data_IF_768778746193
#
_entry.id   IF_768778746193
#
_cell.length_a   1.000
_cell.length_b   1.000
_cell.length_c   1.000
_cell.angle_alpha   90.00
_cell.angle_beta   90.00
_cell.angle_gamma   90.00
#
_symmetry.space_group_name_H-M   'P 1'
#
loop_
_entity.id
_entity.type
_entity.pdbx_description
1 polymer ?
#
# COMPACT_ATOMS: atom_id res chain seq x y z
N UNK A 1 7.79 -22.81 8.36
CA UNK A 1 7.97 -21.26 8.20
C UNK A 1 6.38 -20.42 7.43
N UNK A 2 5.48 -20.17 7.92
CA UNK A 2 4.67 -19.40 7.70
C UNK A 2 4.50 -17.88 6.91
N UNK A 3 4.90 -18.37 5.85
CA UNK A 3 5.25 -16.76 4.88
C UNK A 3 4.12 -16.67 4.04
N UNK A 4 3.00 -17.12 4.23
CA UNK A 4 1.85 -16.39 3.82
C UNK A 4 1.27 -15.12 3.41
N UNK A 5 1.94 -14.13 4.51
CA UNK A 5 1.60 -12.72 4.39
C UNK A 5 3.00 -11.85 3.82
N UNK A 6 3.68 -12.66 3.08
CA UNK A 6 4.89 -12.57 2.11
C UNK A 6 4.66 -11.65 0.50
N UNK A 7 3.36 -12.46 0.19
CA UNK A 7 3.10 -12.57 -1.64
C UNK A 7 3.30 -13.36 -2.00
N UNK A 8 4.03 -14.51 -1.40
CA UNK A 8 4.38 -15.44 -1.97
C UNK A 8 3.19 -16.94 -2.51
N UNK A 9 2.02 -16.20 -1.96
CA UNK A 9 0.71 -17.49 -2.79
C UNK A 9 -0.39 -17.09 -2.63
N UNK A 10 -1.00 -17.34 -3.63
CA UNK A 10 -2.16 -16.65 -3.81
C UNK A 10 -3.48 -17.43 -4.23
N UNK A 11 -3.64 -18.58 -2.76
CA UNK A 11 -4.45 -19.19 -2.91
C UNK A 11 -5.97 -18.72 -2.71
N UNK A 12 -5.82 -17.76 -2.08
CA UNK A 12 -7.36 -17.41 -1.82
C UNK A 12 -7.78 -16.03 -2.42
N UNK A 13 -7.07 -16.25 -3.80
CA UNK A 13 -7.57 -15.09 -4.23
C UNK A 13 -8.59 -15.12 -5.53
N UNK A 14 -9.58 -14.10 -5.62
CA UNK A 14 -10.17 -14.44 -6.46
C UNK A 14 -10.33 -12.86 -7.53
N UNK A 15 -10.51 -13.12 -8.98
CA UNK A 15 -10.72 -11.83 -9.78
C UNK A 15 -11.59 -10.40 -9.68
N UNK A 16 -11.10 -9.52 -9.54
CA UNK A 16 -11.88 -8.86 -9.29
C UNK A 16 -11.93 -7.48 -10.03
N UNK A 17 -12.01 -8.30 -11.65
CA UNK A 17 -12.03 -7.18 -12.91
C UNK A 17 -10.88 -8.20 -13.93
N UNK A 18 -10.41 -7.22 -14.97
CA UNK A 18 -9.45 -7.43 -15.84
C UNK A 18 -8.14 -7.95 -15.04
N UNK A 19 -7.50 -6.71 -14.05
CA UNK A 19 -6.07 -6.70 -14.13
C UNK A 19 -6.39 -6.90 -12.77
N UNK A 20 -6.82 -6.88 -11.71
CA UNK A 20 -7.39 -7.01 -10.43
C UNK A 20 -7.92 -8.66 -9.60
N UNK A 21 -7.00 -8.54 -8.58
CA UNK A 21 -7.07 -9.86 -7.28
C UNK A 21 -7.85 -9.03 -6.25
N UNK A 22 -8.68 -9.80 -5.74
CA UNK A 22 -8.64 -9.50 -4.30
C UNK A 22 -8.69 -10.90 -3.10
N UNK A 23 -8.91 -10.88 -2.13
CA UNK A 23 -9.00 -12.21 -1.44
C UNK A 23 -10.48 -12.53 -1.74
N UNK A 24 -10.87 -13.78 -1.48
CA UNK A 24 -12.57 -13.80 -2.14
C UNK A 24 -13.35 -13.56 -0.41
N UNK A 25 -13.25 -13.21 0.27
CA UNK A 25 -13.90 -12.80 1.50
C UNK A 25 -13.86 -10.95 1.36
N UNK A 26 -13.41 -10.87 0.36
CA UNK A 26 -13.18 -9.28 0.46
C UNK A 26 -13.93 -8.97 -0.76
N UNK A 27 -13.96 -9.46 -1.80
CA UNK A 27 -14.92 -8.90 -3.19
C UNK A 27 -16.14 -9.04 -2.94
N UNK A 28 -16.86 -9.90 -1.68
CA UNK A 28 -18.84 -9.03 -1.35
C UNK A 28 -18.54 -8.30 -1.01
N UNK A 29 -17.99 -7.60 -0.05
CA UNK A 29 -17.52 -6.34 0.64
C UNK A 29 -17.22 -5.27 0.04
N UNK A 30 -16.22 -5.42 -0.86
CA UNK A 30 -15.78 -4.40 -1.94
C UNK A 30 -16.85 -3.93 -2.97
N UNK A 31 -17.90 -5.36 -3.38
CA UNK A 31 -19.14 -5.23 -3.92
C UNK A 31 -19.90 -4.13 -3.42
N UNK A 32 -20.24 -4.70 -2.18
CA UNK A 32 -21.10 -3.62 -1.56
C UNK A 32 -21.23 -2.51 -1.34
N UNK A 33 -19.65 -2.34 -1.06
CA UNK A 33 -19.98 -0.76 -0.36
C UNK A 33 -19.73 0.30 -2.15
N UNK A 34 -18.74 -0.24 -3.26
CA UNK A 34 -19.09 0.32 -4.43
C UNK A 34 -20.21 0.50 -5.00
N UNK A 35 -21.40 -0.57 -4.42
CA UNK A 35 -22.61 -0.27 -4.94
C UNK A 35 -23.27 0.99 -4.17
N UNK A 36 -22.93 0.97 -3.06
CA UNK A 36 -23.40 2.18 -1.80
C UNK A 36 -23.18 3.12 -2.42
N UNK A 37 -21.63 3.38 -2.80
CA UNK A 37 -20.91 4.63 -2.87
C UNK A 37 -21.59 5.13 -4.36
N UNK A 38 -22.01 4.28 -5.44
CA UNK A 38 -22.81 4.48 -6.90
C UNK A 38 -24.12 5.24 -6.25
N UNK A 39 -24.85 4.72 -5.32
CA UNK A 39 -26.19 5.21 -4.87
C UNK A 39 -26.44 6.39 -4.56
N UNK A 40 -24.78 6.90 -3.61
CA UNK A 40 -24.47 8.44 -3.27
C UNK A 40 -23.93 8.76 -4.59
N UNK A 41 -23.89 8.73 -5.80
CA UNK A 41 -23.09 9.37 -6.66
C UNK A 41 -21.45 9.24 -6.09
N UNK A 42 -21.13 8.80 -5.97
CA UNK A 42 -19.75 8.72 -5.68
C UNK A 42 -19.18 7.35 -6.43
N UNK A 43 -18.27 7.66 -7.49
CA UNK A 43 -17.86 6.67 -7.80
C UNK A 43 -16.44 6.05 -7.38
N UNK A 44 -16.39 4.16 -7.19
CA UNK A 44 -15.42 3.72 -6.27
C UNK A 44 -14.60 2.74 -7.42
N UNK A 45 -13.43 2.84 -7.75
CA UNK A 45 -12.68 1.81 -8.82
C UNK A 45 -11.53 1.74 -7.74
N UNK A 46 -11.39 0.50 -8.89
CA UNK A 46 -9.67 -0.06 -8.56
C UNK A 46 -9.19 0.09 -9.27
N UNK A 47 -7.55 1.16 -8.15
CA UNK A 47 -5.84 1.80 -8.57
C UNK A 47 -5.41 0.30 -8.39
N UNK A 48 -5.16 -0.65 -7.68
CA UNK A 48 -4.18 -1.56 -7.42
C UNK A 48 -4.81 -2.35 -6.02
N UNK A 49 -4.27 -3.61 -6.30
CA UNK A 49 -5.24 -4.53 -5.20
C UNK A 49 -4.23 -5.19 -5.76
N UNK A 50 -4.20 -7.15 -5.52
CA UNK A 50 -3.18 -8.09 -5.00
C UNK A 50 -2.09 -7.80 -5.88
N UNK A 51 -0.62 -7.90 -5.27
CA UNK A 51 0.73 -7.52 -5.71
C UNK A 51 1.17 -9.09 -5.15
N UNK A 52 2.41 -9.60 -5.63
CA UNK A 52 3.09 -10.51 -5.64
C UNK A 52 4.43 -10.00 -5.22
N UNK A 53 4.96 -11.21 -4.15
CA UNK A 53 6.58 -10.45 -3.90
C UNK A 53 7.41 -9.86 -4.85
N UNK A 54 7.56 -10.80 -5.76
CA UNK A 54 8.01 -10.25 -7.03
C UNK A 54 7.91 -9.21 -7.62
N UNK A 55 6.55 -8.87 -7.75
CA UNK A 55 6.19 -7.85 -8.11
C UNK A 55 6.31 -6.13 -7.13
N UNK A 56 6.39 -6.43 -5.81
CA UNK A 56 7.21 -5.75 -5.46
C UNK A 56 8.73 -5.83 -5.32
N UNK A 57 9.10 -6.75 -5.32
CA UNK A 57 10.42 -6.27 -5.18
C UNK A 57 11.19 -5.62 -6.69
N UNK A 58 10.43 -6.03 -7.62
CA UNK A 58 10.69 -5.09 -8.86
C UNK A 58 10.84 -3.77 -8.85
N UNK A 59 9.03 -3.25 -7.78
CA UNK A 59 9.13 -2.30 -7.59
C UNK A 59 10.54 -1.13 -7.14
N UNK A 60 10.63 -2.25 -5.86
CA UNK A 60 11.69 -1.61 -4.80
C UNK A 60 12.69 -1.62 -5.65
N UNK A 61 13.32 -2.39 -6.43
CA UNK A 61 14.93 -2.54 -6.69
C UNK A 61 14.93 -1.08 -7.83
N UNK A 62 13.67 -1.18 -8.51
CA UNK A 62 13.55 0.09 -10.08
C UNK A 62 13.37 1.31 -9.02
N UNK A 63 13.05 1.77 -7.58
CA UNK A 63 13.03 2.99 -7.04
C UNK A 63 14.51 3.27 -6.47
N UNK A 64 15.43 1.79 -5.96
CA UNK A 64 16.37 2.43 -5.44
C UNK A 64 17.73 2.14 -6.00
N UNK A 65 17.46 1.79 -8.05
CA UNK A 65 18.41 2.38 -8.94
C UNK A 65 18.28 3.57 -9.27
N UNK A 66 16.95 4.32 -9.17
CA UNK A 66 16.27 5.43 -9.67
C UNK A 66 16.01 5.58 -11.15
N UNK A 67 15.00 4.66 -11.18
CA UNK A 67 14.71 4.19 -12.33
C UNK A 67 13.24 4.19 -12.50
N UNK A 68 12.52 4.23 -11.14
CA UNK A 68 11.35 5.21 -10.82
C UNK A 68 11.63 6.19 -9.48
N UNK A 69 10.89 6.82 -9.53
CA UNK A 69 11.05 7.91 -8.38
C UNK A 69 10.91 7.83 -7.29
N UNK A 70 11.24 8.59 -6.56
CA UNK A 70 11.66 8.54 -4.80
C UNK A 70 11.20 9.73 -4.44
N UNK A 71 10.41 9.93 -3.35
CA UNK A 71 9.51 10.69 -2.98
C UNK A 71 9.82 11.75 -1.56
N UNK A 72 10.28 12.39 -1.24
CA UNK A 72 10.43 13.50 0.07
C UNK A 72 9.29 12.95 0.99
N UNK A 73 9.10 13.77 2.13
CA UNK A 73 7.86 13.45 3.53
C UNK A 73 6.61 14.06 2.20
N UNK A 74 7.26 15.09 1.78
CA UNK A 74 5.56 16.07 1.26
C UNK A 74 5.34 15.81 -0.50
N UNK A 75 5.88 14.39 -0.33
CA UNK A 75 6.04 13.89 -2.11
C UNK A 75 6.47 14.68 -2.66
N UNK A 76 7.72 14.92 -2.66
CA UNK A 76 8.12 15.75 -3.85
C UNK A 76 9.44 14.95 -4.38
N UNK A 77 9.69 15.08 -5.55
CA UNK A 77 10.68 14.02 -6.52
C UNK A 77 12.19 14.06 -5.70
N UNK A 78 12.69 13.44 -5.11
CA UNK A 78 14.00 13.53 -4.16
C UNK A 78 15.08 12.88 -5.57
N UNK A 79 16.10 13.73 -5.74
CA UNK A 79 17.49 13.01 -6.31
C UNK A 79 18.12 12.18 -5.76
N UNK A 80 17.93 10.63 -5.90
CA UNK A 80 18.24 9.64 -5.27
C UNK A 80 19.53 9.42 -5.43
N UNK A 81 20.51 10.37 -6.25
CA UNK A 81 22.00 10.12 -6.17
C UNK A 81 22.85 11.01 -5.29
N UNK A 82 21.89 12.49 -4.14
CA UNK A 82 22.33 12.60 -3.17
C UNK A 82 22.25 12.21 -1.85
N UNK A 83 21.42 11.11 -1.63
CA UNK A 83 21.28 10.36 -0.82
C UNK A 83 22.08 9.20 -0.09
N UNK A 84 22.19 8.79 0.93
CA UNK A 84 23.33 7.65 1.66
C UNK A 84 21.98 6.32 1.13
N UNK A 85 22.54 5.32 1.82
CA UNK A 85 21.91 4.28 1.48
C UNK A 85 20.67 4.11 2.23
N UNK A 86 20.99 4.87 3.45
CA UNK A 86 20.19 4.58 4.77
C UNK A 86 18.76 5.61 4.48
N UNK A 87 19.63 6.70 3.61
CA UNK A 87 18.35 7.78 3.19
C UNK A 87 17.40 6.89 2.26
N UNK A 88 18.14 6.66 1.17
CA UNK A 88 17.50 5.51 0.22
C UNK A 88 16.15 5.15 0.62
N UNK A 89 16.65 3.66 1.66
CA UNK A 89 15.81 3.15 1.96
C UNK A 89 14.50 3.46 2.81
N UNK A 90 15.05 5.08 3.61
CA UNK A 90 13.89 5.25 4.67
C UNK A 90 13.01 6.16 3.54
N UNK A 91 13.20 6.78 2.51
CA UNK A 91 12.96 7.72 1.24
C UNK A 91 11.76 6.59 0.49
N UNK A 92 12.36 5.34 0.03
CA UNK A 92 11.36 4.68 -0.27
C UNK A 92 10.14 3.84 0.65
N UNK A 93 11.09 3.60 1.66
CA UNK A 93 9.93 2.93 2.89
C UNK A 93 8.79 3.81 3.14
N UNK A 94 8.77 5.21 2.87
CA UNK A 94 8.02 6.10 3.05
C UNK A 94 6.64 6.27 1.92
N UNK A 95 6.89 5.52 1.05
CA UNK A 95 5.98 5.68 0.09
C UNK A 95 5.55 4.49 -0.46
N UNK A 96 6.59 3.25 0.09
CA UNK A 96 6.76 2.03 -0.84
C UNK A 96 7.07 1.05 0.17
N UNK A 97 6.24 0.10 0.22
CA UNK A 97 6.33 -1.20 1.14
C UNK A 97 7.61 -1.98 0.67
N UNK A 98 8.26 -2.50 1.62
CA UNK A 98 9.61 -3.56 1.05
C UNK A 98 8.94 -4.97 0.88
N UNK A 99 9.38 -5.68 -0.17
CA UNK A 99 8.94 -7.07 -0.33
C UNK A 99 8.98 -7.62 0.77
N UNK A 100 7.29 -8.31 0.68
CA UNK A 100 7.00 -9.23 1.82
C UNK A 100 6.39 -8.68 2.84
N UNK A 101 6.55 -6.78 2.85
CA UNK A 101 5.54 -6.24 3.60
C UNK A 101 4.67 -5.73 3.34
N UNK A 102 4.35 -5.28 2.30
CA UNK A 102 3.28 -4.59 1.74
C UNK A 102 1.76 -5.61 1.99
N UNK A 103 0.89 -4.49 2.74
CA UNK A 103 -0.12 -5.55 2.61
C UNK A 103 -1.36 -5.75 1.69
N UNK A 104 -0.58 -5.32 0.22
CA UNK A 104 -1.60 -5.45 -0.93
C UNK A 104 -1.21 -7.13 -1.39
N UNK A 105 0.02 -7.94 -0.22
CA UNK A 105 0.30 -8.82 -0.32
C UNK A 105 -0.81 -10.26 -0.11
N UNK A 106 -1.76 -9.78 0.78
CA UNK A 106 -2.24 -10.46 1.02
C UNK A 106 -4.04 -10.66 0.61
N UNK A 107 -4.17 -9.67 -0.23
CA UNK A 107 -5.57 -9.29 -0.93
C UNK A 107 -6.46 -9.01 -0.89
N UNK A 108 -6.38 -8.33 1.01
CA UNK A 108 -6.92 -7.74 1.75
C UNK A 108 -7.18 -6.30 1.43
N UNK A 109 -6.71 -5.25 0.52
CA UNK A 109 -6.27 -3.99 0.35
C UNK A 109 -5.56 -3.98 -0.64
N UNK A 110 -6.47 -2.61 -1.31
CA UNK A 110 -6.87 -1.65 -2.24
C UNK A 110 -6.76 -0.89 -2.36
N UNK A 111 -6.80 0.27 -3.43
CA UNK A 111 -6.09 1.35 -3.47
C UNK A 111 -7.20 1.62 -4.79
N UNK A 112 -8.17 2.85 -3.83
CA UNK A 112 -9.45 3.24 -4.49
C UNK A 112 -9.26 4.79 -5.20
N UNK A 113 -9.89 5.07 -6.32
CA UNK A 113 -10.17 6.44 -6.91
C UNK A 113 -11.79 6.32 -7.31
N UNK A 114 -11.88 8.11 -7.53
CA UNK A 114 -13.27 8.21 -8.46
C UNK A 114 -12.51 8.24 -9.62
N UNK A 115 -13.05 7.55 -11.01
CA UNK A 115 -12.45 7.20 -12.09
C UNK A 115 -13.18 7.85 -12.97
N UNK A 116 -14.75 8.37 -12.61
CA UNK A 116 -15.20 9.42 -13.61
C UNK A 116 -14.63 10.37 -13.03
N UNK A 117 -14.74 11.39 -11.96
CA UNK A 117 -14.35 12.50 -11.76
C UNK A 117 -12.80 12.75 -11.96
N UNK A 118 -11.83 11.88 -11.78
CA UNK A 118 -10.73 11.57 -12.68
C UNK A 118 -10.75 11.83 -14.38
N UNK A 119 -11.23 11.24 -15.04
CA UNK A 119 -11.71 11.37 -16.41
C UNK A 119 -12.39 12.43 -16.73
N UNK A 120 -13.40 13.43 -16.31
CA UNK A 120 -13.94 14.38 -16.05
C UNK A 120 -12.86 15.38 -16.45
N UNK A 121 -12.36 15.46 -15.34
CA UNK A 121 -11.06 16.57 -15.28
C UNK A 121 -10.05 16.77 -16.31
N UNK A 122 -9.56 15.41 -16.87
CA UNK A 122 -8.77 15.46 -18.09
C UNK A 122 -7.39 15.43 -17.47
N UNK A 123 -7.59 15.55 -16.23
CA UNK A 123 -6.43 15.35 -15.72
C UNK A 123 -5.36 13.92 -15.64
N UNK A 124 -4.11 14.11 -15.27
CA UNK A 124 -3.24 13.17 -15.31
C UNK A 124 -3.39 12.40 -13.58
N UNK A 125 -3.80 11.42 -13.31
CA UNK A 125 -4.05 10.78 -12.04
C UNK A 125 -2.94 10.28 -11.93
N UNK A 126 -2.28 10.04 -10.58
CA UNK A 126 -1.01 9.65 -10.05
C UNK A 126 -1.07 9.57 -8.65
N UNK A 127 -2.12 9.02 -7.94
CA UNK A 127 -2.37 8.51 -6.43
C UNK A 127 -1.93 9.04 -5.58
N UNK A 128 -1.94 10.60 -5.81
CA UNK A 128 -0.76 11.67 -4.75
C UNK A 128 -2.12 11.88 -3.43
N UNK A 129 -1.77 12.42 -2.27
CA UNK A 129 -2.65 12.85 -1.10
C UNK A 129 -3.75 14.27 -2.36
N UNK A 130 -3.11 14.98 -2.73
CA UNK A 130 -3.78 16.16 -3.17
C UNK A 130 -4.47 15.86 -3.84
N UNK A 131 -5.06 14.91 -4.96
CA UNK A 131 -6.04 14.23 -5.55
C UNK A 131 -7.09 13.94 -5.12
N UNK A 132 -6.74 13.70 -3.33
CA UNK A 132 -8.13 13.08 -2.46
C UNK A 132 -8.06 14.22 -1.47
N UNK A 133 -7.24 15.48 -1.90
CA UNK A 133 -7.79 16.59 -0.32
C UNK A 133 -9.09 17.20 -1.29
N UNK A 134 -9.41 18.35 -0.98
CA UNK A 134 -10.10 19.92 -1.39
C UNK A 134 -9.96 20.28 -2.24
N UNK A 135 -10.50 20.20 -3.38
CA UNK A 135 -9.85 20.29 -5.33
C UNK A 135 -9.27 19.22 -5.82
N UNK A 136 -9.69 18.32 -5.40
CA UNK A 136 -8.54 17.47 -6.21
C UNK A 136 -9.96 16.16 -6.91
N UNK A 137 -9.70 15.46 -7.92
CA UNK A 137 -11.15 14.93 -8.19
C UNK A 137 -11.80 13.55 -7.29
N UNK A 138 -10.63 13.27 -6.17
CA UNK A 138 -11.36 11.96 -5.56
C UNK A 138 -11.57 12.44 -4.20
N UNK A 139 -11.84 14.15 -3.97
CA UNK A 139 -11.97 14.49 -2.28
C UNK A 139 -12.93 14.05 -2.34
N UNK A 140 -14.63 13.75 -2.75
CA UNK A 140 -15.92 13.12 -2.71
C UNK A 140 -15.51 11.84 -2.01
N UNK A 141 -14.73 11.05 -2.84
CA UNK A 141 -14.60 9.85 -2.37
C UNK A 141 -13.79 9.60 -0.92
N UNK A 142 -12.78 10.96 -0.74
CA UNK A 142 -12.09 10.68 0.56
C UNK A 142 -12.90 11.18 1.53
N UNK A 143 -13.89 11.83 1.34
CA UNK A 143 -14.93 11.79 2.27
C UNK A 143 -15.84 11.08 2.71
N UNK A 144 -17.05 10.30 1.51
CA UNK A 144 -17.41 9.65 1.25
C UNK A 144 -16.85 7.69 2.47
N UNK A 145 -15.83 7.83 2.42
CA UNK A 145 -14.95 6.70 2.33
C UNK A 145 -14.52 6.97 4.27
N UNK A 146 -14.56 7.80 4.32
CA UNK A 146 -14.78 8.28 6.01
C UNK A 146 -15.73 8.23 6.98
N UNK A 147 -17.03 8.24 6.22
CA UNK A 147 -17.96 8.17 6.57
C UNK A 147 -19.10 6.69 6.90
N UNK A 148 -18.35 5.66 5.81
CA UNK A 148 -18.77 4.70 4.99
C UNK A 148 -17.95 3.40 5.28
N UNK A 149 -16.53 3.50 5.11
CA UNK A 149 -16.30 2.45 4.44
C UNK A 149 -16.09 0.97 5.72
N UNK A 150 -16.15 1.56 7.18
CA UNK A 150 -16.63 1.15 7.97
C UNK A 150 -17.79 0.18 7.62
N UNK A 151 -18.63 0.72 7.51
CA UNK A 151 -20.02 -0.11 7.36
C UNK A 151 -19.92 -1.81 6.43
N UNK A 152 -18.94 -1.68 6.09
CA UNK A 152 -18.34 -2.62 4.98
C UNK A 152 -16.89 -2.98 5.50
N UNK A 153 -16.52 -3.08 6.47
CA UNK A 153 -15.55 -4.11 7.17
C UNK A 153 -13.94 -3.63 6.35
N UNK A 154 -14.02 -2.07 5.78
CA UNK A 154 -12.99 -1.51 5.79
C UNK A 154 -12.24 -0.52 6.81
N UNK A 155 -11.04 -0.08 6.51
CA UNK A 155 -10.43 1.01 7.42
C UNK A 155 -9.54 1.43 6.33
N UNK A 156 -8.67 2.39 7.11
CA UNK A 156 -7.96 3.07 6.27
C UNK A 156 -6.58 3.01 7.18
N UNK A 157 -5.19 1.95 7.33
CA UNK A 157 -4.52 1.93 8.03
C UNK A 157 -3.08 2.82 8.01
N UNK A 158 -3.18 3.77 6.79
CA UNK A 158 -2.39 4.75 6.74
C UNK A 158 -2.97 6.07 6.74
N UNK A 159 -3.82 6.23 7.74
CA UNK A 159 -4.98 7.85 7.32
C UNK A 159 -3.91 8.85 8.11
N UNK A 160 -3.34 8.43 8.87
CA UNK A 160 -1.89 9.58 9.45
C UNK A 160 -0.98 8.82 9.27
N UNK A 161 0.51 10.00 9.54
CA UNK A 161 1.79 9.64 9.47
C UNK A 161 1.82 9.90 11.10
N UNK A 162 2.65 8.38 11.23
CA UNK A 162 3.07 8.32 12.56
C UNK A 162 4.60 8.52 12.56
N UNK A 163 5.67 8.72 11.71
CA UNK A 163 6.88 8.39 10.97
C UNK A 163 7.33 7.42 10.37
N UNK A 164 6.33 6.53 9.80
CA UNK A 164 6.76 5.14 9.44
C UNK A 164 6.13 5.38 7.91
N UNK A 165 5.08 4.98 7.33
CA UNK A 165 4.36 5.32 6.24
C UNK A 165 3.58 6.46 6.00
N UNK A 166 3.99 6.76 4.91
CA UNK A 166 3.32 8.29 4.38
C UNK A 166 1.33 8.27 4.71
N UNK A 167 1.21 9.05 4.56
CA UNK A 167 -0.63 9.12 4.57
C UNK A 167 -0.92 8.89 3.48
N UNK A 168 -1.85 7.96 3.46
CA UNK A 168 -2.39 7.06 2.09
C UNK A 168 -3.92 7.46 2.34
N UNK A 169 -4.72 8.37 1.58
CA UNK A 169 -6.41 8.45 1.57
C UNK A 169 -7.14 7.83 1.06
N UNK A 170 -6.72 6.83 0.04
CA UNK A 170 -7.16 6.00 -0.56
C UNK A 170 -7.16 4.46 -0.48
N UNK A 171 -6.10 4.17 0.07
CA UNK A 171 -5.62 2.77 0.89
C UNK A 171 -6.69 2.28 1.76
N UNK A 172 -7.27 1.37 1.50
CA UNK A 172 -8.48 0.34 2.22
C UNK A 172 -8.15 -0.81 2.45
N UNK A 173 -8.13 -1.45 3.83
CA UNK A 173 -7.91 -2.90 4.35
C UNK A 173 -8.96 -3.59 4.92
N UNK A 174 -9.70 -4.34 4.42
CA UNK A 174 -10.59 -5.63 5.14
C UNK A 174 -10.40 -6.08 6.71
N UNK A 175 -10.71 -5.44 7.28
CA UNK A 175 -10.52 -5.81 8.93
C UNK A 175 -10.29 -7.26 9.66
N UNK A 176 -11.22 -8.05 9.04
CA UNK A 176 -11.73 -9.08 9.50
C UNK A 176 -10.66 -9.60 8.80
N UNK A 177 -10.47 -9.88 7.68
CA UNK A 177 -9.45 -11.03 7.07
C UNK A 177 -7.57 -10.54 7.13
N UNK A 178 -7.64 -9.27 7.06
CA UNK A 178 -6.42 -8.65 7.46
C UNK A 178 -5.71 -8.90 8.77
N UNK A 179 -6.60 -9.34 9.22
CA UNK A 179 -6.20 -9.43 11.40
C UNK A 179 -5.37 -10.94 11.29
N UNK A 180 -5.82 -12.12 10.25
CA UNK A 180 -4.74 -12.90 9.98
C UNK A 180 -3.67 -12.73 9.80
N UNK A 181 -2.89 -12.15 9.05
CA UNK A 181 -1.91 -11.90 8.09
C UNK A 181 -1.19 -11.03 8.87
N UNK A 182 -1.98 -9.76 9.49
CA UNK A 182 -1.30 -9.31 10.78
C UNK A 182 -0.26 -9.93 12.28
N UNK A 183 -1.36 -10.85 12.13
CA UNK A 183 -0.73 -11.84 13.51
C UNK A 183 0.14 -12.90 12.70
N UNK A 184 0.27 -12.93 11.78
CA UNK A 184 1.22 -13.95 10.99
C UNK A 184 2.71 -13.01 10.80
N UNK A 185 2.85 -11.82 10.91
CA UNK A 185 3.67 -11.37 10.72
C UNK A 185 5.00 -11.34 11.38
N UNK A 186 6.62 -11.51 11.13
CA UNK A 186 7.48 -12.08 11.47
C UNK A 186 8.60 -11.44 11.63
N UNK A 187 9.96 -10.89 11.85
CA UNK A 187 10.81 -9.61 11.49
C UNK A 187 12.08 -11.22 11.32
N UNK A 188 12.41 -12.63 11.93
CA UNK A 188 13.08 -13.21 11.82
C UNK A 188 12.77 -13.59 10.18
N UNK A 189 11.54 -14.37 10.30
CA UNK A 189 11.09 -15.03 8.39
C UNK A 189 11.14 -13.88 7.62
N UNK A 190 10.85 -12.88 7.96
CA UNK A 190 11.40 -11.71 6.80
C UNK A 190 12.45 -11.49 6.34
N UNK A 191 13.30 -11.69 7.56
CA UNK A 191 15.00 -10.86 7.04
C UNK A 191 15.50 -12.39 6.39
N UNK A 192 14.52 -13.93 6.58
CA UNK A 192 15.50 -14.83 6.27
C UNK A 192 14.96 -15.17 4.50
N UNK A 193 14.14 -14.27 4.52
CA UNK A 193 13.69 -14.21 3.35
C UNK A 193 14.27 -13.30 2.11
N UNK A 194 14.14 -12.48 2.82
CA UNK A 194 15.10 -10.76 2.28
C UNK A 194 16.76 -11.52 2.14
N UNK A 195 17.28 -12.05 2.39
CA UNK A 195 18.62 -12.62 2.42
C UNK A 195 18.65 -13.66 1.49
N UNK A 196 17.99 -14.05 0.76
CA UNK A 196 17.52 -14.41 0.00
C UNK A 196 17.45 -14.21 -1.63
N UNK A 197 16.64 -13.16 -1.50
CA UNK A 197 16.03 -12.19 -2.73
C UNK A 197 16.89 -11.65 -3.34
N UNK A 198 17.15 -11.17 -4.56
CA UNK A 198 17.87 -10.18 -5.27
C UNK A 198 17.41 -8.99 -5.05
N UNK A 199 17.55 -8.61 -4.03
CA UNK A 199 17.21 -6.76 -3.17
C UNK A 199 18.34 -5.92 -3.49
N UNK A 200 17.80 -5.11 -4.02
CA UNK A 200 19.05 -3.82 -4.12
C UNK A 200 18.33 -3.28 -2.49
N UNK A 201 19.71 -2.98 -2.10
CA UNK A 201 20.18 -2.33 -1.06
C UNK A 201 20.13 -3.26 0.48
N UNK A 202 20.26 -4.45 -0.07
CA UNK A 202 20.20 -6.01 1.04
C UNK A 202 20.91 -5.56 2.36
N UNK A 203 22.03 -4.99 2.20
CA UNK A 203 22.92 -5.43 3.16
C UNK A 203 22.65 -3.69 4.50
N UNK A 204 21.98 -2.89 3.68
CA UNK A 204 21.70 -1.72 4.69
C UNK A 204 20.28 -2.23 5.31
N UNK A 205 19.40 -2.88 4.48
CA UNK A 205 17.95 -3.04 4.86
C UNK A 205 18.34 -4.21 6.06
N UNK A 206 18.81 -5.35 5.65
CA UNK A 206 19.24 -6.54 6.83
C UNK A 206 19.79 -5.81 8.02
N UNK A 207 20.94 -5.00 8.27
CA UNK A 207 21.61 -4.28 9.03
C UNK A 207 20.14 -3.13 9.52
N UNK A 208 19.32 -2.63 9.22
CA UNK A 208 18.65 -2.32 10.01
C UNK A 208 17.01 -3.08 9.74
N UNK A 209 17.32 -3.98 10.20
CA UNK A 209 15.62 -5.00 9.54
C UNK A 209 14.77 -4.62 10.96
N UNK A 210 15.36 -4.74 12.13
CA UNK A 210 14.22 -4.60 13.51
C UNK A 210 13.79 -3.36 14.03
N UNK A 211 14.55 -2.14 12.76
CA UNK A 211 14.11 -0.77 13.19
C UNK A 211 12.92 -0.25 12.04
N UNK A 212 12.96 -0.79 10.86
CA UNK A 212 12.56 -0.83 9.70
C UNK A 212 11.20 -1.96 9.76
N UNK A 213 10.99 -2.95 10.27
CA UNK A 213 10.47 -4.00 10.46
C UNK A 213 8.56 -3.18 11.92
N UNK A 214 9.43 -2.16 13.12
CA UNK A 214 8.62 -1.40 13.67
C UNK A 214 8.22 -0.26 13.20
N UNK A 215 8.95 0.52 12.51
CA UNK A 215 8.64 1.49 11.88
C UNK A 215 7.86 1.44 10.96
N UNK A 216 7.82 0.52 9.61
CA UNK A 216 7.13 0.56 8.37
C UNK A 216 6.23 -0.22 8.77
N UNK A 217 6.58 -1.70 9.03
CA UNK A 217 5.57 -2.98 8.72
C UNK A 217 5.06 -3.08 10.10
N UNK A 218 4.61 -2.71 11.58
CA UNK A 218 4.06 -2.67 12.42
C UNK A 218 3.33 -0.80 12.26
N UNK A 219 3.84 -0.17 11.41
CA UNK A 219 3.40 0.89 11.32
C UNK A 219 3.42 2.28 12.94
N UNK A 220 4.42 1.52 13.54
CA UNK A 220 4.65 2.07 15.07
C UNK A 220 5.66 3.37 14.99
N UNK A 221 6.05 3.82 13.90
CA UNK A 221 6.85 5.21 13.74
C UNK A 221 7.86 5.24 14.08
N UNK A 222 8.09 6.41 14.55
CA UNK A 222 9.54 6.83 15.22
C UNK A 222 9.64 6.37 16.94
N UNK A 223 10.23 5.39 17.72
CA UNK A 223 10.05 5.48 19.02
C UNK A 223 10.36 6.62 19.38
N UNK A 224 9.94 6.87 20.34
CA UNK A 224 9.98 8.61 20.69
C UNK A 224 11.32 7.90 21.84
#
# INVERSE_FOLDING_TARGET
MNTSWMGLSHESLVPAGSDHQLHLQVLPDFNAMQQAACADGVNVDLVSTYRSFEKQLSIWNRKWHGQLPILDLHGQPTAIDTLTDEQKMHAILTWSALPGTSRHHWGTDLDVYDRQAVHERGMRFNLVDAEYRAGGPCAGLAAWLSEHAEDFGFFRPYLEYRGGVACELWHLSHRITARAYEKSRNCEQLAAVLAEADLAGKHTVLAHIESVYRRYVLNQGRSL
#
